data_IF_395161038309
#
_entry.id   IF_395161038309
#
_cell.length_a   1.000
_cell.length_b   1.000
_cell.length_c   1.000
_cell.angle_alpha   90.00
_cell.angle_beta   90.00
_cell.angle_gamma   90.00
#
_symmetry.space_group_name_H-M   'P 1'
#
loop_
_entity.id
_entity.type
_entity.pdbx_description
1 polymer ?
#
# COMPACT_ATOMS: atom_id res chain seq x y z
N UNK A 1 7.00 12.47 0.69
CA UNK A 1 6.58 11.17 1.96
C UNK A 1 8.04 10.26 2.16
N UNK A 2 8.55 9.70 0.63
CA UNK A 2 10.30 8.75 1.17
C UNK A 2 11.23 10.02 1.88
N UNK A 3 11.17 11.32 1.64
CA UNK A 3 11.88 11.96 2.61
C UNK A 3 11.16 11.93 3.97
N UNK A 4 10.40 12.05 4.35
CA UNK A 4 10.01 11.75 6.08
C UNK A 4 10.67 10.18 6.33
N UNK A 5 10.90 9.26 5.22
CA UNK A 5 11.51 8.24 5.77
C UNK A 5 12.74 8.02 5.26
N UNK A 6 13.44 8.76 4.87
CA UNK A 6 14.59 8.83 4.46
C UNK A 6 16.09 9.67 4.92
N UNK A 7 15.75 9.66 6.68
CA UNK A 7 16.31 10.62 7.40
C UNK A 7 18.16 9.75 7.67
N UNK A 8 18.16 8.68 6.83
CA UNK A 8 19.28 7.50 6.40
C UNK A 8 19.57 6.96 5.52
N UNK A 9 20.65 6.61 5.21
CA UNK A 9 20.73 6.05 3.72
C UNK A 9 20.36 4.21 3.96
N UNK A 10 19.18 4.02 4.32
CA UNK A 10 18.63 2.85 4.81
C UNK A 10 17.75 2.11 3.72
N UNK A 11 18.32 0.77 3.43
CA UNK A 11 17.82 -0.42 2.43
C UNK A 11 15.64 -0.28 2.57
N UNK A 12 15.14 -0.27 1.93
CA UNK A 12 13.86 -0.27 1.92
C UNK A 12 13.66 -1.84 1.39
N UNK A 13 12.31 -2.61 2.56
CA UNK A 13 11.78 -3.69 1.68
C UNK A 13 10.15 -3.13 1.13
N UNK A 14 9.97 -3.62 -0.04
CA UNK A 14 8.93 -3.88 -0.68
C UNK A 14 8.19 -5.32 -0.48
N UNK A 15 6.94 -5.45 0.37
CA UNK A 15 6.27 -6.49 0.02
C UNK A 15 5.28 -6.68 -1.02
N UNK A 16 5.42 -7.70 -1.62
CA UNK A 16 4.20 -8.02 -2.74
C UNK A 16 4.11 -9.08 -2.43
N UNK A 17 2.59 -9.18 -2.77
CA UNK A 17 1.97 -10.68 -2.95
C UNK A 17 1.46 -11.24 -4.21
N UNK A 18 2.09 -12.60 -4.14
CA UNK A 18 2.39 -13.21 -5.15
C UNK A 18 1.55 -14.52 -5.41
N UNK A 19 1.15 -14.70 -6.31
CA UNK A 19 0.85 -16.08 -6.85
C UNK A 19 1.70 -16.85 -7.99
N UNK A 20 2.03 -18.26 -7.11
CA UNK A 20 3.15 -18.65 -8.14
C UNK A 20 4.14 -18.04 -8.67
N UNK A 21 4.76 -16.92 -7.59
CA UNK A 21 5.80 -16.08 -8.21
C UNK A 21 5.95 -14.83 -8.44
N UNK A 22 3.99 -15.50 -9.32
CA UNK A 22 4.04 -13.38 -10.03
C UNK A 22 3.11 -12.30 -9.45
N UNK A 23 3.26 -11.22 -9.43
CA UNK A 23 2.06 -10.23 -9.05
C UNK A 23 1.09 -10.41 -9.66
N UNK A 24 -0.45 -10.27 -8.89
CA UNK A 24 -1.26 -10.90 -9.42
C UNK A 24 -2.19 -9.84 -9.92
N UNK A 25 -1.27 -8.35 -9.92
CA UNK A 25 -2.35 -6.61 -10.11
C UNK A 25 -1.52 -6.22 -10.91
N UNK A 26 -1.60 -5.26 -12.63
CA UNK A 26 -1.27 -4.31 -13.36
C UNK A 26 -1.12 -3.45 -12.90
N UNK A 27 -2.18 -2.84 -11.79
CA UNK A 27 -1.67 -2.10 -10.84
C UNK A 27 -0.73 -1.97 -9.97
N UNK A 28 -0.44 -2.93 -9.45
CA UNK A 28 1.06 -3.02 -8.16
C UNK A 28 1.72 -2.94 -9.80
N UNK A 29 2.16 -3.55 -10.33
CA UNK A 29 3.77 -4.12 -11.26
C UNK A 29 3.72 -2.05 -11.57
N UNK A 30 2.62 -1.25 -11.87
CA UNK A 30 2.68 -0.04 -12.56
C UNK A 30 3.28 0.86 -10.96
N UNK A 31 2.86 0.89 -9.90
CA UNK A 31 3.24 1.06 -9.29
C UNK A 31 4.49 0.86 -8.65
N UNK A 32 5.70 -0.63 -9.00
CA UNK A 32 6.41 -0.56 -8.89
C UNK A 32 7.62 -0.14 -9.67
N UNK A 33 7.12 -0.02 -10.80
CA UNK A 33 7.71 0.83 -11.95
C UNK A 33 7.84 1.96 -11.50
N UNK A 34 7.11 2.64 -10.99
CA UNK A 34 6.98 4.19 -10.48
C UNK A 34 8.14 4.35 -9.26
N UNK A 35 7.41 3.45 -8.21
CA UNK A 35 8.31 3.60 -6.93
C UNK A 35 10.07 3.60 -7.40
N UNK A 36 10.56 2.01 -8.48
CA UNK A 36 11.82 1.92 -9.20
C UNK A 36 12.28 3.02 -9.43
N UNK A 37 11.95 4.08 -10.30
CA UNK A 37 12.32 4.66 -11.41
C UNK A 37 12.32 5.75 -10.42
N UNK A 38 11.25 6.28 -9.46
CA UNK A 38 11.55 7.25 -8.46
C UNK A 38 13.40 7.02 -7.45
N UNK A 39 13.40 5.83 -7.12
CA UNK A 39 14.41 5.20 -6.03
C UNK A 39 15.56 5.79 -6.88
N UNK A 40 15.81 4.99 -8.53
CA UNK A 40 16.41 5.24 -9.34
C UNK A 40 17.40 6.81 -9.28
N UNK A 41 15.99 7.34 -9.37
CA UNK A 41 16.48 9.01 -9.84
C UNK A 41 17.01 9.83 -8.64
N UNK A 42 16.34 9.63 -7.12
CA UNK A 42 16.68 10.38 -6.10
C UNK A 42 17.34 10.31 -5.12
N UNK A 43 17.17 8.29 -5.64
CA UNK A 43 18.25 8.01 -4.27
C UNK A 43 18.81 6.65 -4.79
N UNK A 44 19.47 6.82 -5.60
CA UNK A 44 20.53 5.62 -6.51
C UNK A 44 21.51 4.29 -4.97
N UNK A 45 21.48 5.14 -4.19
CA UNK A 45 22.16 4.63 -2.67
C UNK A 45 21.71 3.21 -2.34
N UNK A 46 20.10 3.63 -2.34
CA UNK A 46 19.05 2.79 -1.60
C UNK A 46 18.60 1.31 -2.26
N UNK A 47 18.68 0.41 -1.52
CA UNK A 47 18.62 -0.55 -2.58
C UNK A 47 17.01 -1.55 -1.87
N UNK A 48 16.13 -1.62 -2.49
CA UNK A 48 14.86 -2.21 -2.33
C UNK A 48 15.04 -3.55 -2.37
N UNK A 49 14.89 -4.26 -0.99
CA UNK A 49 14.81 -5.50 -0.88
C UNK A 49 13.43 -6.25 -1.12
N UNK A 50 13.37 -7.21 -1.98
CA UNK A 50 11.90 -7.81 -2.23
C UNK A 50 11.55 -8.85 -0.90
N UNK A 51 10.67 -8.70 -0.96
CA UNK A 51 9.83 -9.52 0.34
C UNK A 51 8.41 -10.29 -0.24
N UNK A 52 8.08 -11.19 -0.32
CA UNK A 52 7.27 -11.86 -1.43
C UNK A 52 6.13 -12.57 -0.59
N UNK A 53 5.28 -12.62 -0.40
CA UNK A 53 4.23 -13.50 0.33
C UNK A 53 3.01 -13.91 -0.56
N UNK A 54 2.67 -15.50 -0.35
CA UNK A 54 1.74 -15.92 -1.09
C UNK A 54 0.35 -15.25 -0.79
N UNK A 55 -0.61 -15.48 -2.13
CA UNK A 55 -2.29 -14.79 -1.91
C UNK A 55 -2.92 -15.62 -1.21
N UNK A 56 -2.51 -16.90 -0.60
CA UNK A 56 -3.05 -17.91 -0.13
C UNK A 56 -2.60 -18.57 1.38
N UNK A 57 -1.68 -17.54 1.84
CA UNK A 57 -0.73 -18.10 3.00
C UNK A 57 -1.39 -18.15 4.01
N UNK A 58 -1.51 -18.88 4.64
CA UNK A 58 -2.02 -19.07 6.05
C UNK A 58 -1.49 -17.69 7.05
N UNK A 59 -1.87 -17.38 7.80
CA UNK A 59 -1.19 -16.47 8.87
C UNK A 59 -0.07 -16.94 9.93
N UNK A 60 0.02 -18.36 10.19
CA UNK A 60 2.01 -18.64 10.57
C UNK A 60 2.54 -18.73 9.57
N UNK A 61 1.94 -18.80 8.24
CA UNK A 61 3.18 -18.99 7.02
C UNK A 61 3.34 -17.48 6.94
N UNK A 62 3.10 -16.45 6.83
CA UNK A 62 3.22 -15.29 6.91
C UNK A 62 4.05 -14.92 7.91
N UNK A 63 3.84 -15.01 9.34
CA UNK A 63 4.39 -14.79 10.80
C UNK A 63 6.03 -15.13 10.43
N UNK A 64 6.20 -16.42 9.90
CA UNK A 64 7.15 -17.24 9.74
C UNK A 64 8.37 -16.51 9.27
N UNK A 65 7.88 -16.19 7.46
CA UNK A 65 8.56 -15.40 6.62
C UNK A 65 8.58 -14.19 6.81
N UNK A 66 7.76 -13.23 8.01
CA UNK A 66 8.38 -11.90 8.35
C UNK A 66 9.41 -12.40 8.98
N UNK A 67 9.16 -13.20 9.99
CA UNK A 67 9.99 -13.44 10.95
C UNK A 67 11.94 -13.57 10.72
N UNK A 68 11.36 -14.32 9.78
CA UNK A 68 13.16 -14.65 9.04
C UNK A 68 13.45 -13.83 7.80
N UNK A 69 12.60 -12.86 7.39
CA UNK A 69 12.89 -11.48 6.52
C UNK A 69 13.48 -10.63 7.69
N UNK A 70 13.03 -10.29 8.70
CA UNK A 70 13.58 -8.81 9.75
C UNK A 70 14.89 -10.06 10.10
N UNK A 71 14.51 -10.78 10.55
CA UNK A 71 15.78 -11.56 11.07
C UNK A 71 17.12 -11.14 10.38
N UNK A 72 16.67 -11.88 8.87
CA UNK A 72 17.94 -11.42 8.02
C UNK A 72 18.38 -10.12 7.32
N UNK A 73 17.50 -8.91 7.41
CA UNK A 73 17.84 -7.77 7.22
C UNK A 73 17.66 -6.57 8.83
N UNK A 74 17.80 -6.84 9.52
CA UNK A 74 17.78 -6.24 11.15
C UNK A 74 17.40 -4.33 11.01
N UNK A 75 18.50 -4.39 9.80
CA UNK A 75 18.49 -2.67 9.19
C UNK A 75 17.42 -2.24 8.80
N UNK A 76 16.35 -3.08 8.16
CA UNK A 76 15.40 -2.78 7.34
C UNK A 76 14.30 -2.03 8.62
N UNK A 77 14.13 -0.31 8.53
CA UNK A 77 12.41 0.20 9.37
C UNK A 77 11.72 0.84 8.33
N UNK A 78 12.23 0.51 6.93
CA UNK A 78 11.24 1.28 6.37
C UNK A 78 10.35 0.02 5.45
N UNK A 79 9.18 0.13 5.17
CA UNK A 79 8.49 -1.07 4.38
C UNK A 79 7.41 -0.18 3.60
N UNK A 80 7.62 -1.20 2.63
CA UNK A 80 6.35 -0.29 1.68
C UNK A 80 5.57 -1.40 1.20
N UNK A 81 3.92 -1.34 0.86
CA UNK A 81 2.96 -2.33 0.08
C UNK A 81 2.28 -1.83 -0.85
N UNK A 82 2.60 -2.16 -1.67
CA UNK A 82 2.08 -1.86 -3.19
C UNK A 82 0.43 -2.19 -3.68
N UNK A 83 0.37 -3.21 -2.56
CA UNK A 83 -1.29 -3.50 -2.52
C UNK A 83 -2.16 -3.38 -1.60
N UNK A 84 -3.27 -3.51 -1.33
CA UNK A 84 -4.21 -3.96 -0.38
C UNK A 84 -3.70 -4.52 1.42
N UNK A 85 -3.30 -4.99 1.05
CA UNK A 85 -2.75 -6.38 2.43
C UNK A 85 -1.59 -5.71 3.07
N UNK A 86 -1.47 -4.09 3.20
CA UNK A 86 -0.15 -3.60 4.28
C UNK A 86 -0.70 -3.93 5.94
N UNK A 87 -2.02 -4.77 6.15
CA UNK A 87 -2.46 -5.07 7.30
C UNK A 87 -1.44 -6.34 7.66
N UNK A 88 -1.31 -7.27 6.79
CA UNK A 88 -0.64 -8.73 6.85
C UNK A 88 0.89 -8.65 7.79
N UNK A 89 1.65 -7.15 7.10
CA UNK A 89 2.93 -6.86 8.09
C UNK A 89 2.30 -6.24 9.01
N UNK A 90 1.52 -5.29 9.06
CA UNK A 90 0.67 -4.06 10.53
C UNK A 90 0.27 -5.19 11.47
N UNK A 91 -0.21 -6.41 11.58
CA UNK A 91 -0.70 -6.81 12.49
C UNK A 91 0.81 -7.95 12.67
N UNK A 92 1.56 -7.98 12.21
CA UNK A 92 2.98 -8.64 12.71
C UNK A 92 3.53 -8.23 13.78
N UNK A 93 3.98 -6.76 13.13
CA UNK A 93 4.79 -5.88 13.56
C UNK A 93 4.08 -5.13 15.13
N UNK A 94 2.41 -5.16 15.00
CA UNK A 94 2.11 -5.01 16.83
C UNK A 94 2.34 -6.31 17.31
N UNK A 95 2.11 -7.13 17.01
CA UNK A 95 2.14 -8.53 17.66
C UNK A 95 4.21 -8.62 18.47
N UNK A 96 4.40 -8.35 17.43
CA UNK A 96 5.95 -8.71 17.85
C UNK A 96 6.73 -7.52 18.66
N UNK A 97 5.71 -6.27 18.84
CA UNK A 97 6.26 -5.00 19.21
C UNK A 97 7.40 -3.97 18.05
N UNK A 98 7.87 -4.42 16.96
CA UNK A 98 8.91 -4.11 16.52
C UNK A 98 8.25 -2.49 15.81
N UNK A 99 8.27 -1.25 16.49
CA UNK A 99 7.69 -0.08 16.69
C UNK A 99 8.30 0.80 15.63
N UNK A 100 9.60 0.34 15.60
CA UNK A 100 10.86 1.41 14.93
C UNK A 100 10.84 1.11 13.54
N UNK A 101 9.59 -0.02 12.56
CA UNK A 101 9.43 -0.33 11.62
C UNK A 101 8.25 0.55 10.90
N UNK A 102 8.49 1.42 9.72
CA UNK A 102 7.45 2.17 9.72
C UNK A 102 6.92 1.52 8.18
N UNK A 103 5.25 1.40 7.96
CA UNK A 103 4.79 0.74 6.78
C UNK A 103 4.16 2.10 5.96
N UNK A 104 4.24 1.85 4.62
CA UNK A 104 3.81 2.77 3.59
C UNK A 104 2.74 1.91 3.10
N UNK A 105 1.64 1.73 3.40
CA UNK A 105 0.68 1.01 2.22
C UNK A 105 -0.87 1.81 1.30
N UNK A 106 -0.99 0.71 0.47
CA UNK A 106 -2.36 1.10 -0.02
C UNK A 106 -3.47 0.51 0.03
N UNK A 107 -4.70 1.26 -0.29
CA UNK A 107 -6.04 1.18 -0.10
C UNK A 107 -6.35 1.22 2.02
N UNK A 108 -7.86 1.94 1.56
CA UNK A 108 -8.60 2.20 3.11
C UNK A 108 -9.34 0.69 3.29
N UNK A 109 -9.02 -0.41 3.20
CA UNK A 109 -9.66 -1.68 3.48
C UNK A 109 -9.49 -1.86 5.18
N UNK A 110 -10.37 -2.43 5.93
CA UNK A 110 -10.87 -2.41 7.31
C UNK A 110 -9.38 -2.70 7.87
N UNK A 111 -8.83 -3.69 7.71
CA UNK A 111 -8.21 -4.33 8.66
C UNK A 111 -6.46 -2.93 8.23
N UNK A 112 -6.60 -2.48 7.43
CA UNK A 112 -5.36 -1.50 7.30
C UNK A 112 -6.19 -0.30 7.77
N UNK A 113 -6.85 0.02 8.05
CA UNK A 113 -7.44 1.16 8.93
C UNK A 113 -7.43 0.88 10.10
N UNK A 114 -7.30 0.08 10.87
CA UNK A 114 -7.17 -0.95 12.02
C UNK A 114 -5.58 -0.74 12.40
N UNK A 115 -4.93 -1.21 11.84
CA UNK A 115 -3.30 -1.03 11.56
C UNK A 115 -2.88 0.47 12.06
N UNK A 116 -3.44 1.25 10.90
CA UNK A 116 -3.13 2.37 10.85
C UNK A 116 -3.70 3.19 12.57
N UNK A 117 -4.82 3.07 12.34
CA UNK A 117 -5.04 3.30 14.29
C UNK A 117 -4.61 3.23 15.24
N UNK A 118 -4.06 2.00 15.09
CA UNK A 118 -2.94 1.57 16.58
C UNK A 118 -1.38 1.45 16.12
N UNK A 119 -1.19 2.21 14.74
CA UNK A 119 -0.03 3.02 14.35
C UNK A 119 1.28 1.73 14.50
N UNK A 120 0.84 1.03 13.70
CA UNK A 120 1.68 -0.28 12.99
C UNK A 120 1.61 -0.47 11.85
N UNK A 121 0.87 0.68 11.20
CA UNK A 121 0.95 1.15 9.47
C UNK A 121 0.73 2.96 9.80
N UNK A 122 2.08 3.20 8.96
CA UNK A 122 2.65 4.42 9.40
C UNK A 122 1.42 5.78 8.63
N UNK A 123 1.53 5.18 7.56
CA UNK A 123 0.59 6.03 5.93
C UNK A 123 -0.08 5.32 5.26
N UNK A 124 -1.19 5.59 4.67
CA UNK A 124 -2.02 4.91 3.77
C UNK A 124 -2.28 5.48 2.60
N UNK A 125 -1.82 4.83 1.27
CA UNK A 125 -2.59 6.52 0.08
C UNK A 125 -3.66 5.47 -0.06
N UNK A 126 -4.78 6.28 0.26
CA UNK A 126 -6.32 6.07 -0.15
C UNK A 126 -6.51 6.56 -1.69
N UNK A 127 -7.72 5.99 -2.14
CA UNK A 127 -7.70 6.00 -3.89
C UNK A 127 -9.91 6.30 -4.01
N UNK A 128 -10.52 6.72 -3.07
CA UNK A 128 -11.54 6.97 -2.92
C UNK A 128 -12.19 5.37 -3.89
N UNK A 129 -12.19 4.21 -3.60
CA UNK A 129 -12.81 3.62 -3.60
C UNK A 129 -14.18 3.54 -4.64
N UNK A 130 -15.34 3.83 -3.01
CA UNK A 130 -16.59 4.12 -3.47
C UNK A 130 -17.06 5.06 -4.26
N UNK A 131 -16.40 6.13 -4.86
CA UNK A 131 -16.78 7.62 -5.73
C UNK A 131 -16.13 7.03 -6.56
N UNK A 132 -14.96 5.71 -6.94
CA UNK A 132 -14.71 5.68 -8.52
C UNK A 132 -15.58 4.49 -9.01
N UNK A 133 -16.15 3.55 -7.92
CA UNK A 133 -17.21 2.90 -8.52
C UNK A 133 -18.61 3.80 -8.48
N UNK A 134 -18.97 4.57 -7.97
CA UNK A 134 -20.32 5.82 -8.49
C UNK A 134 -19.84 6.46 -9.56
N UNK A 135 -18.59 7.43 -9.88
CA UNK A 135 -18.45 7.92 -11.15
C UNK A 135 -18.41 6.78 -12.18
N UNK A 136 -17.71 5.34 -12.29
CA UNK A 136 -17.77 4.59 -13.61
C UNK A 136 -19.34 4.33 -13.59
N UNK A 137 -19.99 4.27 -12.94
CA UNK A 137 -21.59 3.88 -13.22
C UNK A 137 -22.11 4.70 -13.71
N UNK A 138 -22.10 5.85 -13.15
CA UNK A 138 -22.81 7.30 -13.60
C UNK A 138 -22.19 7.73 -15.02
N UNK A 139 -20.73 7.39 -15.49
CA UNK A 139 -20.11 8.03 -16.34
C UNK A 139 -21.23 6.15 -17.68
N UNK A 140 -21.00 4.91 -17.31
CA UNK A 140 -21.90 4.01 -17.84
C UNK A 140 -23.18 4.57 -18.20
N UNK A 141 -23.90 4.95 -17.60
CA UNK A 141 -25.30 5.34 -17.73
C UNK A 141 -25.51 6.06 -18.64
N UNK A 142 -24.74 7.88 -18.00
CA UNK A 142 -24.68 8.70 -19.22
C UNK A 142 -24.50 7.66 -20.77
N UNK A 143 -23.44 7.01 -20.74
CA UNK A 143 -22.86 6.79 -22.47
C UNK A 143 -24.27 6.04 -22.54
N UNK A 144 -24.54 5.05 -21.81
CA UNK A 144 -25.71 4.00 -22.46
C UNK A 144 -26.71 4.30 -22.69
N UNK A 145 -27.43 4.98 -21.89
CA UNK A 145 -28.98 5.49 -21.45
C UNK A 145 -28.94 6.44 -22.01
N UNK A 146 -28.56 7.29 -21.36
CA UNK A 146 -28.91 8.43 -22.29
C UNK A 146 -27.62 9.63 -23.47
N UNK A 147 -26.92 8.18 -24.00
CA UNK A 147 -26.38 8.60 -25.09
C UNK A 147 -25.43 9.95 -25.44
N UNK A 148 -25.20 10.25 -23.89
CA UNK A 148 -24.11 11.63 -24.07
C UNK A 148 -22.55 11.01 -24.31
N UNK A 149 -21.77 11.70 -25.12
CA UNK A 149 -20.21 11.56 -24.70
C UNK A 149 -19.94 12.37 -23.42
N UNK A 150 -18.76 10.79 -23.14
CA UNK A 150 -18.33 10.84 -21.80
C UNK A 150 -16.48 11.17 -22.17
N UNK A 151 -16.08 11.66 -21.11
CA UNK A 151 -15.00 11.55 -21.33
C UNK A 151 -14.22 9.97 -20.66
N UNK A 152 -12.97 9.83 -21.52
CA UNK A 152 -12.73 8.64 -21.49
C UNK A 152 -11.73 8.03 -20.47
N UNK A 153 -11.28 9.08 -19.91
CA UNK A 153 -10.28 8.96 -18.62
C UNK A 153 -10.71 10.15 -17.70
N UNK A 154 -11.15 9.59 -16.71
CA UNK A 154 -11.45 10.43 -15.18
C UNK A 154 -10.46 9.80 -14.38
N UNK A 155 -9.13 10.97 -14.06
CA UNK A 155 -8.43 11.00 -13.06
C UNK A 155 -9.40 11.30 -11.37
N UNK A 156 -9.00 10.15 -10.87
CA UNK A 156 -9.52 10.26 -9.07
C UNK A 156 -8.18 11.00 -8.24
N UNK A 157 -8.65 11.89 -7.30
CA UNK A 157 -7.64 12.00 -6.18
C UNK A 157 -6.94 10.94 -5.54
N UNK A 158 -5.80 10.93 -5.29
CA UNK A 158 -5.10 10.32 -4.06
C UNK A 158 -5.40 11.01 -2.58
N UNK A 159 -5.59 10.42 -1.38
CA UNK A 159 -5.32 11.03 -0.30
C UNK A 159 -4.16 10.26 0.61
N UNK A 160 -3.29 11.21 1.67
CA UNK A 160 -2.49 10.34 2.32
C UNK A 160 -3.12 10.33 3.39
N UNK A 161 -3.21 9.07 3.95
CA UNK A 161 -4.07 9.30 5.50
C UNK A 161 -2.77 8.91 6.35
N UNK A 162 -2.97 9.19 7.34
CA UNK A 162 -2.19 9.08 9.19
C UNK A 162 -3.51 8.60 10.18
N UNK A 163 -2.78 8.26 10.88
CA UNK A 163 -3.30 8.08 12.29
C UNK A 163 -4.60 9.61 13.03
N UNK A 164 -4.27 10.39 12.60
CA UNK A 164 -4.79 11.80 12.79
C UNK A 164 -5.52 12.32 11.90
N UNK A 165 -5.97 11.90 10.45
CA UNK A 165 -6.64 12.10 9.42
C UNK A 165 -7.72 11.06 9.21
N UNK A 166 -7.36 9.95 9.57
CA UNK A 166 -7.84 8.70 8.73
C UNK A 166 -9.53 8.20 8.95
N UNK A 167 -10.37 9.36 10.64
CA UNK A 167 -11.32 9.23 10.88
C UNK A 167 -12.29 9.74 10.01
N UNK A 168 -11.66 11.63 9.27
CA UNK A 168 -12.13 12.15 8.51
C UNK A 168 -12.59 11.76 7.44
N UNK A 169 -11.51 10.49 6.57
CA UNK A 169 -11.53 10.06 4.95
C UNK A 169 -13.28 9.66 5.25
N UNK A 170 -13.86 8.90 5.73
CA UNK A 170 -15.06 8.45 6.00
C UNK A 170 -16.54 9.54 5.30
N UNK A 171 -16.16 10.51 5.81
CA UNK A 171 -16.64 12.04 6.07
C UNK A 171 -17.00 12.28 4.65
N UNK A 172 -15.90 12.21 3.63
CA UNK A 172 -16.16 12.90 2.75
C UNK A 172 -16.94 11.82 1.16
N UNK A 173 -17.07 10.86 1.74
CA UNK A 173 -17.77 9.77 0.92
C UNK A 173 -19.71 9.65 0.83
N UNK A 174 -20.15 10.34 1.65
CA UNK A 174 -20.98 10.65 1.43
C UNK A 174 -21.65 12.34 0.75
#
# INVERSE_FOLDING_TARGET
MLMLLASHEQDIAEMKITKNGRVVSKQQDNREVGLRHYMKDHYPAIKIINLELPIDGTRQQYDNMLEQFFTGHPNIHHCITLGSKAHVMGDFLLRTNRREVQIMGYDMVKKNAECLRQGSISFLIAQHAYQQGYCSVDALFKAVVLKKKIQPVNYMPIELLTPENVNFYRRTQL
#
